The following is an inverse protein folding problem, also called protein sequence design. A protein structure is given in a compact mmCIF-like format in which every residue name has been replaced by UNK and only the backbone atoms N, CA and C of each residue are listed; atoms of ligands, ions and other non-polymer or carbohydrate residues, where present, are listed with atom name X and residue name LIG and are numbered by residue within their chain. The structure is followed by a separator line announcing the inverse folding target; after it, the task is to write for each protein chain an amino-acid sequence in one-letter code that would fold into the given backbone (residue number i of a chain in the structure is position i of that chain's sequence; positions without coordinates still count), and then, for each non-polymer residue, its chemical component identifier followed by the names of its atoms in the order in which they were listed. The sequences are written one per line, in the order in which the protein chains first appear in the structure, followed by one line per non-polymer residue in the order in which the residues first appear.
data_IF_483211275810
#
_entry.id   IF_483211275810
#
_cell.length_a   1.000
_cell.length_b   1.000
_cell.length_c   1.000
_cell.angle_alpha   90.00
_cell.angle_beta   90.00
_cell.angle_gamma   90.00
#
_symmetry.space_group_name_H-M   'P 1'
#
loop_
_entity.id
_entity.type
_entity.pdbx_description
1 polymer ?
#
# COMPACT_ATOMS: atom_id res chain seq x y z
N UNK A 1 3.57 -7.03 9.12
CA UNK A 1 4.43 -6.30 8.08
C UNK A 1 5.80 -6.60 8.74
N UNK A 2 6.63 -7.19 8.38
CA UNK A 2 7.99 -6.85 8.70
C UNK A 2 8.38 -5.71 7.81
N UNK A 3 9.19 -5.23 8.52
CA UNK A 3 10.19 -3.70 8.08
C UNK A 3 11.13 -4.24 7.18
N UNK A 4 12.05 -5.13 7.33
CA UNK A 4 12.84 -5.50 6.69
C UNK A 4 12.92 -6.41 5.48
N UNK A 5 11.27 -7.42 5.60
CA UNK A 5 10.57 -8.06 4.27
C UNK A 5 10.07 -6.74 3.35
N UNK A 6 9.61 -5.34 3.54
CA UNK A 6 8.79 -4.33 3.17
C UNK A 6 10.07 -3.97 2.36
N UNK A 7 11.26 -3.45 2.85
CA UNK A 7 13.11 -2.94 2.55
C UNK A 7 13.77 -3.96 1.11
N UNK A 8 13.36 -5.05 1.54
CA UNK A 8 13.65 -6.27 0.64
C UNK A 8 13.04 -6.43 -0.71
N UNK A 9 11.85 -6.58 -0.72
CA UNK A 9 10.80 -6.26 -1.63
C UNK A 9 10.73 -5.13 -2.39
N UNK A 10 10.61 -3.85 -2.13
CA UNK A 10 10.80 -2.69 -2.67
C UNK A 10 12.58 -2.29 -3.10
N UNK A 11 13.35 -2.90 -2.66
CA UNK A 11 14.76 -2.73 -2.86
C UNK A 11 15.01 -4.01 -4.22
N UNK A 12 14.72 -5.18 -4.33
CA UNK A 12 14.03 -5.94 -5.60
C UNK A 12 13.97 -5.68 -6.44
N UNK A 13 13.32 -4.49 -6.34
CA UNK A 13 12.15 -3.93 -7.82
C UNK A 13 13.47 -2.67 -7.96
N UNK A 14 14.60 -2.43 -7.69
CA UNK A 14 15.40 -1.30 -7.74
C UNK A 14 15.31 0.14 -7.71
N UNK A 15 14.40 -0.13 -6.65
CA UNK A 15 13.92 1.38 -5.31
C UNK A 15 14.86 1.12 -4.18
N UNK A 16 15.58 2.46 -4.05
CA UNK A 16 16.34 2.59 -2.98
C UNK A 16 15.58 3.02 -1.61
N UNK A 17 15.89 2.43 -0.69
CA UNK A 17 15.74 2.69 0.75
C UNK A 17 16.80 4.25 0.82
N UNK A 18 16.20 5.36 0.97
CA UNK A 18 16.39 6.57 1.48
C UNK A 18 16.94 6.92 3.10
N UNK A 19 15.78 6.53 3.60
CA UNK A 19 15.77 6.86 4.84
C UNK A 19 14.56 5.60 5.48
N UNK A 20 15.26 6.08 6.93
CA UNK A 20 14.21 4.47 7.94
C UNK A 20 14.66 4.93 9.26
N UNK A 21 13.45 5.72 10.12
CA UNK A 21 13.19 6.29 11.19
C UNK A 21 12.27 5.63 12.13
N UNK A 22 12.61 5.64 13.49
CA UNK A 22 11.06 5.02 14.29
C UNK A 22 9.98 6.32 14.04
N UNK A 23 8.68 5.58 13.89
CA UNK A 23 8.03 6.88 14.05
C UNK A 23 7.80 7.59 15.73
N UNK A 24 6.97 8.90 15.32
CA UNK A 24 7.33 9.95 17.26
C UNK A 24 6.58 9.01 18.02
N UNK A 25 5.96 8.07 18.00
CA UNK A 25 5.11 6.88 19.09
C UNK A 25 5.68 5.98 19.58
N UNK A 26 7.06 5.74 18.68
CA UNK A 26 8.23 4.31 18.54
C UNK A 26 7.11 3.61 18.72
N UNK A 27 6.13 3.56 17.84
CA UNK A 27 5.13 2.22 18.18
C UNK A 27 5.05 1.96 16.16
N UNK A 28 6.32 2.01 15.69
CA UNK A 28 6.28 1.69 14.35
C UNK A 28 7.75 1.91 13.17
N UNK A 29 7.60 2.01 12.42
CA UNK A 29 8.60 2.95 10.97
C UNK A 29 8.19 3.48 9.84
N UNK A 30 8.56 4.68 9.92
CA UNK A 30 8.89 5.41 8.69
C UNK A 30 9.94 5.28 7.57
N UNK A 31 9.77 4.64 6.12
CA UNK A 31 10.76 4.15 5.29
C UNK A 31 10.40 5.21 4.22
N UNK A 32 11.23 6.14 3.74
CA UNK A 32 11.56 6.75 2.25
C UNK A 32 12.17 5.70 1.57
N UNK A 33 11.55 5.96 0.41
CA UNK A 33 12.57 5.86 -0.61
C UNK A 33 12.78 6.59 -1.91
N UNK A 34 13.40 6.11 -2.83
CA UNK A 34 14.56 7.10 -3.87
C UNK A 34 13.11 7.71 -4.76
N UNK A 35 12.09 7.08 -4.87
CA UNK A 35 10.91 6.97 -6.12
C UNK A 35 10.22 8.22 -5.52
N UNK A 36 9.99 8.59 -4.27
CA UNK A 36 9.48 9.05 -3.82
C UNK A 36 8.57 8.69 -2.58
N UNK A 37 7.95 7.97 -2.39
CA UNK A 37 7.01 7.17 -1.82
C UNK A 37 7.47 6.87 -0.55
N UNK A 38 6.74 6.72 0.23
CA UNK A 38 7.09 6.89 2.18
C UNK A 38 5.53 5.82 2.59
N UNK A 39 6.26 4.98 3.65
CA UNK A 39 5.75 3.57 4.03
C UNK A 39 5.90 3.85 5.41
N UNK A 40 4.86 3.66 5.93
CA UNK A 40 4.27 3.99 7.31
C UNK A 40 4.23 2.23 7.80
N UNK A 41 4.59 1.75 8.80
CA UNK A 41 4.38 0.09 8.85
C UNK A 41 4.04 0.67 11.30
N UNK A 42 3.34 0.57 11.28
CA UNK A 42 2.79 0.37 12.90
C UNK A 42 2.74 -0.89 13.18
N UNK A 43 3.45 -1.03 14.63
CA UNK A 43 3.70 -2.63 15.28
C UNK A 43 2.42 -3.49 15.40
N UNK A 44 1.03 -2.48 15.18
CA UNK A 44 -0.70 -3.24 14.76
C UNK A 44 -0.71 -3.87 13.94
N UNK A 45 0.42 -4.21 12.98
CA UNK A 45 0.05 -4.36 11.68
C UNK A 45 -0.46 -3.51 10.11
N UNK A 46 -0.83 -2.52 10.87
CA UNK A 46 -1.44 -1.15 9.83
C UNK A 46 -0.30 -0.80 9.13
N UNK A 47 -0.12 -0.69 7.94
CA UNK A 47 0.54 -0.30 6.92
C UNK A 47 -0.24 0.65 5.96
N UNK A 48 0.31 1.68 6.00
CA UNK A 48 0.19 3.01 5.19
C UNK A 48 1.29 3.44 4.43
N UNK A 49 1.01 3.93 2.61
CA UNK A 49 1.52 3.72 1.40
C UNK A 49 1.33 5.68 1.04
N UNK A 50 2.26 6.43 1.24
CA UNK A 50 1.43 7.99 -0.03
C UNK A 50 3.05 8.10 -0.53
N UNK A 51 2.66 9.42 -0.95
CA UNK A 51 3.97 10.06 -2.21
C UNK A 51 3.76 9.86 -3.30
N UNK A 52 4.52 10.30 -4.22
CA UNK A 52 4.73 10.46 -5.41
C UNK A 52 5.09 8.73 -5.91
N UNK A 53 5.66 7.70 -5.21
CA UNK A 53 5.82 6.09 -5.61
C UNK A 53 4.91 4.84 -4.81
N UNK A 54 3.53 5.55 -4.35
CA UNK A 54 2.79 5.22 -3.30
C UNK A 54 2.25 3.84 -4.03
N UNK A 55 1.43 4.11 -5.41
CA UNK A 55 0.87 3.08 -6.30
C UNK A 55 1.77 1.79 -6.87
N UNK A 56 3.33 2.42 -6.58
CA UNK A 56 4.27 0.93 -7.45
C UNK A 56 4.50 0.06 -6.23
N UNK A 57 4.88 1.37 -4.69
CA UNK A 57 4.95 0.23 -3.79
C UNK A 57 4.26 -0.36 -3.26
N UNK A 58 3.15 0.28 -3.09
CA UNK A 58 1.74 -0.38 -2.45
C UNK A 58 1.53 -2.19 -3.49
N UNK A 59 1.57 -1.58 -4.89
CA UNK A 59 1.87 -3.02 -5.82
C UNK A 59 2.60 -3.69 -5.29
N UNK A 60 3.63 -3.57 -5.45
CA UNK A 60 4.79 -4.62 -5.01
C UNK A 60 5.09 -5.16 -3.55
N UNK A 61 4.46 -4.58 -2.86
CA UNK A 61 4.13 -5.17 -1.23
C UNK A 61 2.73 -5.65 -1.32
N UNK A 62 1.22 -5.78 -2.46
CA UNK A 62 0.56 -6.42 -2.22
C UNK A 62 -0.63 -6.01 -1.14
N UNK A 63 -0.40 -4.55 -1.45
CA UNK A 63 -1.40 -3.92 -0.21
C UNK A 63 -2.61 -3.45 -1.25
N UNK A 64 -2.76 -3.40 -2.30
CA UNK A 64 -3.84 -3.40 -2.99
C UNK A 64 -5.02 -3.96 -2.77
N UNK A 65 -4.75 -5.25 -2.72
CA UNK A 65 -5.55 -6.07 -2.76
C UNK A 65 -6.68 -6.22 -1.17
N UNK A 66 -6.68 -5.46 -0.34
CA UNK A 66 -7.58 -4.64 0.54
C UNK A 66 -8.26 -3.82 0.59
N UNK A 67 -8.23 -3.39 -0.43
CA UNK A 67 -9.14 -2.23 -0.91
C UNK A 67 -10.07 -2.23 -2.05
N UNK A 68 -9.91 -3.62 -3.03
CA UNK A 68 -10.64 -3.21 -3.54
C UNK A 68 -11.31 -5.07 -3.91
N UNK A 69 -12.18 -5.36 -3.08
CA UNK A 69 -13.63 -6.05 -3.14
C UNK A 69 -14.53 -5.45 -2.68
N UNK A 70 -14.79 -4.29 -3.07
CA UNK A 70 -16.22 -4.14 -2.98
C UNK A 70 -16.32 -3.02 -4.23
N UNK A 71 -16.49 -3.63 -5.49
CA UNK A 71 -17.10 -3.18 -6.36
C UNK A 71 -18.29 -4.40 -6.25
N UNK A 72 -19.38 -4.16 -5.73
CA UNK A 72 -20.14 -5.29 -5.95
C UNK A 72 -20.93 -5.06 -7.70
N UNK A 73 -21.19 -5.86 -8.28
CA UNK A 73 -21.20 -6.03 -9.28
C UNK A 73 -22.55 -5.62 -9.73
N UNK A 74 -22.36 -3.83 -10.75
CA UNK A 74 -23.29 -3.78 -11.60
C UNK A 74 -24.71 -4.74 -11.70
N UNK A 75 -25.51 -4.78 -11.43
CA UNK A 75 -26.86 -5.50 -11.85
C UNK A 75 -27.61 -4.37 -12.38
N UNK A 76 -27.36 -5.19 -13.87
CA UNK A 76 -28.14 -4.70 -14.76
C UNK A 76 -29.59 -4.98 -14.39
N UNK A 77 -30.73 -3.99 -13.92
CA UNK A 77 -32.45 -4.44 -13.81
C UNK A 77 -32.39 -4.69 -15.71
N UNK A 78 -33.01 -5.65 -15.59
CA UNK A 78 -33.64 -5.88 -16.76
C UNK A 78 -34.98 -4.81 -17.54
N UNK A 79 -34.73 -3.91 -18.00
CA UNK A 79 -36.54 -2.61 -18.28
C UNK A 79 -37.28 -4.28 -18.81
N UNK A 80 -38.58 -4.43 -18.04
CA UNK A 80 -39.41 -5.22 -18.68
C UNK A 80 -40.38 -4.12 -18.69
N UNK A 81 -40.76 -3.93 -20.41
CA UNK A 81 -41.34 -3.61 -21.39
C UNK A 81 -42.91 -4.24 -20.62
N UNK A 82 -43.94 -3.57 -20.50
CA UNK A 82 -45.12 -4.63 -20.01
C UNK A 82 -46.53 -3.43 -21.04
N UNK A 83 -46.71 -4.07 -21.67
CA UNK A 83 -47.71 -3.37 -22.95
C UNK A 83 -48.94 -3.45 -22.39
#
# INVERSE_FOLDING_TARGET
MDVDKAIAVVSAAGIELTDRRRTKMDDGWSLSFSNGAELEIVDGGRVTVYGKGAEIVADLLDLAAKSKHRTNGDSSAPHSDGS
#
